data_IF_567287126725
#
_entry.id   IF_567287126725
#
_cell.length_a   1.000
_cell.length_b   1.000
_cell.length_c   1.000
_cell.angle_alpha   90.00
_cell.angle_beta   90.00
_cell.angle_gamma   90.00
#
_symmetry.space_group_name_H-M   'P 1'
#
loop_
_entity.id
_entity.type
_entity.pdbx_description
1 polymer ?
#
# COMPACT_ATOMS: atom_id res chain seq x y z
N UNK A 1 78.06 45.02 -52.98
CA UNK A 1 78.08 46.18 -52.33
C UNK A 1 77.35 46.67 -51.26
N UNK A 2 78.01 46.52 -50.16
CA UNK A 2 78.60 48.07 -49.51
C UNK A 2 77.30 48.47 -48.56
N UNK A 3 77.09 48.88 -47.45
CA UNK A 3 78.07 49.55 -46.53
C UNK A 3 77.27 48.92 -44.89
N UNK A 4 77.61 47.96 -44.10
CA UNK A 4 78.43 48.82 -42.54
C UNK A 4 77.59 50.35 -42.21
N UNK A 5 76.92 50.56 -41.03
CA UNK A 5 77.23 50.85 -40.41
C UNK A 5 76.95 50.59 -38.91
N UNK A 6 77.54 50.55 -37.90
CA UNK A 6 77.39 50.37 -36.04
C UNK A 6 78.08 51.79 -36.04
N UNK A 7 77.27 52.58 -34.86
CA UNK A 7 77.59 51.95 -33.41
C UNK A 7 76.25 52.58 -32.43
N UNK A 8 75.47 52.52 -31.16
CA UNK A 8 76.74 52.71 -30.15
C UNK A 8 75.66 52.84 -29.03
N UNK A 9 76.12 52.77 -28.05
CA UNK A 9 75.99 52.53 -26.38
C UNK A 9 74.45 52.98 -25.87
N UNK A 10 73.60 52.82 -24.92
CA UNK A 10 73.30 54.37 -23.65
C UNK A 10 72.77 52.56 -22.62
N UNK A 11 73.58 53.13 -21.33
CA UNK A 11 73.18 52.01 -20.64
C UNK A 11 72.03 52.89 -19.71
N UNK A 12 70.72 51.65 -19.05
CA UNK A 12 69.99 52.21 -18.34
C UNK A 12 70.07 51.31 -17.44
N UNK A 13 70.07 50.95 -16.54
CA UNK A 13 69.93 49.70 -14.76
C UNK A 13 68.23 50.27 -14.42
N UNK A 14 67.22 49.39 -15.10
CA UNK A 14 66.02 49.44 -14.11
C UNK A 14 65.94 47.65 -13.74
N UNK A 15 66.03 47.99 -11.98
CA UNK A 15 65.57 46.81 -11.11
C UNK A 15 64.25 46.56 -11.93
N UNK A 16 64.15 45.24 -11.95
CA UNK A 16 62.48 44.30 -12.35
C UNK A 16 62.46 43.74 -10.72
N UNK A 17 61.59 44.01 -9.83
CA UNK A 17 61.38 43.17 -8.61
C UNK A 17 60.92 42.21 -9.30
N UNK A 18 61.12 40.91 -8.62
CA UNK A 18 60.82 39.53 -8.88
C UNK A 18 59.46 39.48 -8.22
N UNK A 19 58.39 39.33 -8.53
CA UNK A 19 56.84 39.06 -8.10
C UNK A 19 57.08 37.55 -7.96
N UNK A 20 57.15 36.53 -7.06
CA UNK A 20 56.51 35.51 -5.90
C UNK A 20 54.89 35.20 -6.44
N UNK A 21 54.64 34.79 -7.41
CA UNK A 21 53.27 34.03 -7.56
C UNK A 21 53.40 32.90 -6.94
N UNK A 22 53.11 32.66 -5.89
CA UNK A 22 52.41 31.36 -5.52
C UNK A 22 51.21 30.75 -5.74
N UNK A 23 51.26 29.88 -6.52
CA UNK A 23 50.07 28.70 -7.07
C UNK A 23 49.79 28.03 -6.09
N UNK A 24 48.42 28.46 -5.24
CA UNK A 24 48.01 27.82 -4.44
C UNK A 24 47.16 26.54 -5.50
N UNK A 25 47.05 25.21 -5.02
CA UNK A 25 46.40 24.24 -5.77
C UNK A 25 44.98 24.39 -5.46
N UNK A 26 44.23 24.76 -6.62
CA UNK A 26 43.06 24.36 -5.97
C UNK A 26 42.35 22.97 -6.20
N UNK A 27 42.06 22.73 -4.82
CA UNK A 27 41.41 21.63 -4.76
C UNK A 27 40.02 21.81 -4.83
N UNK A 28 39.60 21.17 -6.34
CA UNK A 28 38.70 20.99 -6.69
C UNK A 28 37.68 19.84 -5.21
N UNK A 29 36.96 20.12 -4.74
CA UNK A 29 36.01 19.53 -4.10
C UNK A 29 34.59 18.92 -4.78
N UNK A 30 34.88 17.93 -5.33
CA UNK A 30 33.65 16.90 -5.96
C UNK A 30 32.64 16.84 -4.87
N UNK A 31 31.55 17.76 -4.66
CA UNK A 31 30.99 17.24 -3.74
C UNK A 31 29.83 16.04 -4.55
N UNK A 32 30.02 14.79 -4.19
CA UNK A 32 29.20 13.58 -4.71
C UNK A 32 27.76 13.83 -4.11
N UNK A 33 26.41 14.73 -4.75
CA UNK A 33 25.32 14.67 -4.44
C UNK A 33 24.76 13.28 -4.38
N UNK A 34 25.00 12.50 -3.72
CA UNK A 34 23.94 11.11 -3.71
C UNK A 34 22.92 11.43 -3.91
N UNK A 35 22.02 11.79 -5.02
CA UNK A 35 20.85 11.59 -5.30
C UNK A 35 19.78 10.61 -5.09
N UNK A 36 19.41 10.77 -3.58
CA UNK A 36 18.05 9.64 -2.98
C UNK A 36 17.06 10.10 -4.04
N UNK A 37 16.99 9.33 -5.03
CA UNK A 37 15.34 9.34 -5.81
C UNK A 37 14.47 8.63 -4.42
N UNK A 38 13.58 9.36 -3.81
CA UNK A 38 12.57 9.16 -3.08
C UNK A 38 11.65 8.59 -4.07
N UNK A 39 11.39 7.21 -3.85
CA UNK A 39 9.99 6.85 -5.03
C UNK A 39 9.13 7.89 -4.40
N UNK A 40 8.29 8.53 -5.27
CA UNK A 40 7.07 9.12 -5.44
C UNK A 40 6.19 8.31 -5.11
N UNK A 41 5.08 8.36 -3.86
CA UNK A 41 3.98 7.32 -3.61
C UNK A 41 3.12 7.74 -5.07
N UNK A 42 2.86 6.64 -5.51
CA UNK A 42 1.81 6.67 -6.46
C UNK A 42 0.26 7.09 -6.00
N UNK A 43 0.25 8.32 -6.86
CA UNK A 43 -1.38 8.69 -6.80
C UNK A 43 -2.69 7.89 -6.70
N UNK A 44 -3.25 7.14 -6.16
CA UNK A 44 -4.23 6.05 -6.63
C UNK A 44 -5.20 6.40 -5.38
N UNK A 45 -6.32 6.00 -5.88
CA UNK A 45 -7.75 5.69 -5.19
C UNK A 45 -7.42 4.78 -4.04
N UNK A 46 -7.84 5.26 -2.86
CA UNK A 46 -7.97 4.29 -1.91
C UNK A 46 -9.47 4.22 -1.12
N UNK A 47 -9.62 3.37 -0.84
CA UNK A 47 -10.80 3.01 -0.15
C UNK A 47 -10.89 3.37 1.72
N UNK A 48 -12.17 3.50 1.88
CA UNK A 48 -12.54 3.88 3.80
C UNK A 48 -12.90 2.45 3.47
N UNK A 49 -12.80 2.52 5.27
CA UNK A 49 -13.01 1.35 5.95
C UNK A 49 -14.75 1.60 6.27
N UNK A 50 -15.53 0.46 5.93
CA UNK A 50 -17.10 0.16 5.93
C UNK A 50 -17.20 -0.29 7.74
N UNK A 51 -17.93 -0.10 8.44
CA UNK A 51 -18.19 -1.05 9.17
C UNK A 51 -19.54 -1.50 9.61
N UNK A 52 -19.84 -3.06 9.38
CA UNK A 52 -21.10 -3.75 9.12
C UNK A 52 -22.26 -3.08 10.00
N UNK A 53 -21.41 -3.19 11.24
CA UNK A 53 -22.58 -2.86 12.70
C UNK A 53 -23.00 -1.28 12.61
N UNK A 54 -22.53 -0.51 11.73
CA UNK A 54 -22.86 0.77 11.71
C UNK A 54 -24.38 0.90 10.79
N UNK A 55 -23.97 -0.51 10.11
CA UNK A 55 -25.18 -0.55 8.62
C UNK A 55 -26.34 -1.32 9.12
N UNK A 56 -26.22 -2.16 10.48
CA UNK A 56 -27.35 -3.44 10.11
C UNK A 56 -27.93 -3.25 11.90
N UNK A 57 -26.95 -2.42 12.95
CA UNK A 57 -27.63 -1.85 13.99
C UNK A 57 -28.66 -1.54 13.73
N UNK A 58 -29.57 -1.51 15.11
CA UNK A 58 -30.77 -0.96 15.82
C UNK A 58 -30.64 0.31 16.03
N UNK A 59 -29.49 0.86 15.74
CA UNK A 59 -29.36 2.56 15.97
C UNK A 59 -28.57 2.91 14.41
N UNK A 60 -29.48 2.85 13.62
CA UNK A 60 -29.15 3.24 12.16
C UNK A 60 -29.19 5.02 12.11
N UNK A 61 -28.07 5.39 12.67
CA UNK A 61 -27.97 7.00 12.31
C UNK A 61 -27.93 7.18 10.58
N UNK A 62 -29.30 6.91 10.17
CA UNK A 62 -29.85 7.24 9.23
C UNK A 62 -29.51 8.51 8.40
N UNK A 63 -28.57 9.66 9.14
CA UNK A 63 -28.65 11.15 8.73
C UNK A 63 -26.76 10.93 8.23
N UNK A 64 -26.23 9.76 8.39
CA UNK A 64 -25.03 9.51 8.17
C UNK A 64 -24.65 8.58 6.62
N UNK A 65 -25.56 8.31 6.32
CA UNK A 65 -25.76 7.47 4.98
C UNK A 65 -26.72 7.03 4.15
N UNK A 66 -27.44 7.95 4.02
CA UNK A 66 -28.16 7.52 2.29
C UNK A 66 -27.55 6.81 1.60
N UNK A 67 -27.14 5.36 2.08
CA UNK A 67 -26.77 4.39 1.30
C UNK A 67 -27.41 3.23 0.70
N UNK A 68 -27.66 3.74 -0.38
CA UNK A 68 -28.61 2.56 -1.40
C UNK A 68 -27.34 1.87 -1.92
N UNK A 69 -27.36 0.29 -1.55
CA UNK A 69 -26.59 -0.54 -1.90
C UNK A 69 -26.45 -0.81 -3.30
N UNK A 70 -27.86 -0.75 -4.16
CA UNK A 70 -27.76 -0.98 -5.41
C UNK A 70 -26.78 -0.12 -6.13
N UNK A 71 -26.72 1.11 -5.66
CA UNK A 71 -25.47 1.90 -6.31
C UNK A 71 -24.41 1.41 -6.60
N UNK A 72 -24.19 0.68 -6.12
CA UNK A 72 -22.74 -0.09 -5.55
C UNK A 72 -22.01 -1.39 -6.65
N UNK A 73 -20.92 -1.10 -7.00
CA UNK A 73 -20.90 -2.37 -8.08
C UNK A 73 -19.88 -3.02 -6.88
N UNK A 74 -20.04 -4.28 -6.57
CA UNK A 74 -19.50 -5.20 -5.50
C UNK A 74 -18.45 -6.19 -5.88
N UNK A 75 -17.13 -6.56 -5.52
CA UNK A 75 -16.54 -7.35 -5.88
C UNK A 75 -15.70 -8.01 -4.25
N UNK A 76 -14.97 -9.36 -4.77
CA UNK A 76 -13.95 -9.52 -3.52
C UNK A 76 -13.16 -9.01 -3.13
N UNK A 77 -13.03 -8.50 -2.11
CA UNK A 77 -11.00 -7.83 -1.56
C UNK A 77 -10.29 -8.96 -1.69
N UNK A 78 -9.72 -9.30 -2.82
CA UNK A 78 -8.29 -9.95 -2.95
C UNK A 78 -7.14 -9.62 -1.50
N UNK A 79 -6.84 -10.55 -1.21
CA UNK A 79 -5.74 -10.75 -0.34
C UNK A 79 -4.25 -10.50 -1.03
N UNK A 80 -3.98 -10.13 -2.12
CA UNK A 80 -2.60 -9.56 -2.41
C UNK A 80 -1.52 -8.58 -2.51
N UNK A 81 -1.19 -8.29 -3.63
CA UNK A 81 -0.13 -7.06 -3.54
C UNK A 81 -0.49 -5.65 -4.71
N UNK A 82 -0.81 -5.05 -4.34
CA UNK A 82 -1.62 -4.05 -5.23
C UNK A 82 -0.65 -3.86 -6.15
N UNK A 83 -1.20 -3.36 -7.58
CA UNK A 83 0.02 -2.96 -8.74
C UNK A 83 -1.13 -2.04 -9.45
N UNK A 84 0.12 -1.50 -10.03
CA UNK A 84 -0.66 -0.21 -11.30
C UNK A 84 0.56 -0.94 -12.67
N UNK A 85 -0.54 -0.70 -13.55
CA UNK A 85 0.45 -0.86 -14.65
C UNK A 85 0.15 0.29 -15.25
N UNK A 86 1.45 1.20 -15.53
CA UNK A 86 1.61 2.30 -16.11
C UNK A 86 1.82 2.58 -18.07
N UNK A 87 1.26 1.15 -18.41
CA UNK A 87 1.62 0.90 -19.77
C UNK A 87 2.90 0.33 -20.78
N UNK A 88 3.64 0.29 -19.43
CA UNK A 88 5.31 0.02 -20.11
C UNK A 88 5.70 -1.19 -18.56
N UNK A 89 5.51 -0.99 -17.20
CA UNK A 89 5.52 -1.83 -16.36
C UNK A 89 4.56 -1.74 -15.07
N UNK A 90 5.07 -2.68 -14.15
CA UNK A 90 3.92 -2.66 -12.77
C UNK A 90 4.63 -2.13 -11.82
N UNK A 91 4.11 -1.39 -10.80
CA UNK A 91 4.90 -0.32 -10.26
C UNK A 91 3.83 -1.21 -8.76
N UNK A 92 4.38 -1.16 -7.74
CA UNK A 92 3.17 -1.21 -6.56
C UNK A 92 3.10 0.03 -5.72
N UNK A 93 2.17 0.03 -5.22
CA UNK A 93 1.33 1.30 -4.21
C UNK A 93 2.42 2.63 -3.71
N UNK A 94 4.16 2.33 -3.63
CA UNK A 94 4.51 2.94 -2.83
C UNK A 94 5.64 3.34 -4.06
N UNK A 95 5.60 2.93 -5.20
CA UNK A 95 5.67 3.56 -6.44
C UNK A 95 7.27 2.59 -6.87
N UNK A 96 7.50 1.29 -6.04
CA UNK A 96 8.73 0.79 -6.29
C UNK A 96 8.50 -0.50 -7.38
N UNK A 97 9.21 -0.25 -8.64
CA UNK A 97 8.79 -1.57 -9.54
C UNK A 97 9.17 -2.62 -9.52
N UNK A 98 7.90 -3.52 -9.39
CA UNK A 98 7.88 -4.90 -9.71
C UNK A 98 8.56 -5.44 -10.93
N UNK A 99 8.90 -6.54 -10.28
CA UNK A 99 10.30 -7.56 -11.10
C UNK A 99 9.50 -8.79 -11.92
N UNK A 100 8.16 -8.13 -12.71
CA UNK A 100 7.85 -9.85 -13.65
C UNK A 100 8.27 -10.47 -14.14
N UNK A 101 8.27 -11.67 -14.77
CA UNK A 101 8.96 -12.17 -16.29
C UNK A 101 8.32 -11.28 -17.30
N UNK A 102 9.20 -11.22 -18.55
CA UNK A 102 8.71 -10.65 -19.50
C UNK A 102 7.05 -10.66 -20.10
N UNK A 103 7.24 -12.80 -20.40
CA UNK A 103 6.25 -13.18 -20.64
C UNK A 103 4.87 -13.14 -19.96
N UNK A 104 5.05 -12.19 -18.53
CA UNK A 104 3.90 -12.04 -18.00
C UNK A 104 3.01 -11.09 -18.57
N UNK A 105 4.06 -9.77 -19.17
CA UNK A 105 3.48 -8.58 -19.09
C UNK A 105 3.30 -8.31 -20.83
N UNK A 106 3.75 -8.99 -21.28
CA UNK A 106 3.72 -9.04 -22.90
C UNK A 106 2.87 -9.05 -23.78
N UNK A 107 1.26 -9.01 -22.81
CA UNK A 107 0.34 -9.29 -24.23
C UNK A 107 -0.65 -7.76 -23.39
N UNK A 108 -0.06 -7.29 -22.01
CA UNK A 108 -0.86 -6.50 -21.31
C UNK A 108 -1.09 -5.03 -22.23
N UNK A 109 -1.94 -4.19 -22.38
CA UNK A 109 -2.51 -3.31 -23.08
C UNK A 109 -1.39 -2.07 -22.75
N UNK A 110 -1.36 -0.54 -23.77
CA UNK A 110 -0.87 0.41 -23.38
C UNK A 110 -1.27 1.31 -22.55
N UNK A 111 -2.77 1.08 -22.06
CA UNK A 111 -3.74 1.69 -21.14
C UNK A 111 -3.05 1.50 -19.62
N UNK A 112 -3.04 2.39 -19.19
CA UNK A 112 -2.67 2.05 -17.23
C UNK A 112 -4.47 1.28 -16.55
N UNK A 113 -3.48 0.51 -15.74
CA UNK A 113 -4.20 -0.83 -14.98
C UNK A 113 -4.74 -0.47 -13.65
N UNK A 114 -4.94 -0.57 -13.07
CA UNK A 114 -5.03 -0.97 -11.24
C UNK A 114 -5.80 -2.11 -10.69
N UNK A 115 -4.84 -2.65 -10.34
CA UNK A 115 -5.55 -3.80 -10.08
C UNK A 115 -4.34 -4.85 -8.41
N UNK A 116 -4.77 -5.95 -8.55
CA UNK A 116 -4.26 -6.50 -7.43
C UNK A 116 -3.48 -8.09 -7.79
N UNK A 117 -1.87 -8.01 -7.50
CA UNK A 117 -1.14 -9.57 -7.92
C UNK A 117 -1.96 -10.51 -7.21
N UNK A 118 -2.04 -11.60 -7.58
CA UNK A 118 -3.12 -12.49 -6.44
C UNK A 118 -2.75 -14.41 -7.34
N UNK A 119 -2.75 -14.94 -6.22
CA UNK A 119 -2.57 -15.90 -7.06
C UNK A 119 -3.90 -17.15 -6.22
N UNK A 120 -4.80 -16.95 -4.72
CA UNK A 120 -5.58 -17.65 -4.70
C UNK A 120 -5.38 -17.26 -2.63
N UNK A 121 -6.81 -17.49 -2.09
CA UNK A 121 -7.44 -16.88 -0.46
C UNK A 121 -6.17 -17.96 -0.03
N UNK A 122 -5.74 -17.37 1.08
CA UNK A 122 -4.15 -17.86 1.90
C UNK A 122 -3.03 -17.53 1.59
N UNK A 123 -2.83 -16.92 0.10
CA UNK A 123 -1.52 -17.39 -0.08
C UNK A 123 -0.02 -15.94 -0.49
N UNK A 124 -1.17 -14.91 0.59
CA UNK A 124 -0.46 -13.67 0.18
C UNK A 124 1.33 -14.03 0.94
N UNK A 125 1.53 -14.66 1.49
CA UNK A 125 2.63 -14.90 2.06
C UNK A 125 3.31 -15.86 0.97
N UNK A 126 3.04 -16.88 0.38
CA UNK A 126 3.87 -16.63 -0.95
C UNK A 126 3.92 -15.80 -1.75
N UNK A 127 2.89 -15.24 -2.64
CA UNK A 127 2.91 -14.32 -3.39
C UNK A 127 3.59 -13.11 -2.82
N UNK A 128 3.83 -12.84 -1.71
CA UNK A 128 5.10 -11.35 -1.64
C UNK A 128 6.13 -12.12 -1.93
N UNK A 129 6.69 -13.52 -1.35
CA UNK A 129 7.72 -13.94 -1.75
C UNK A 129 8.48 -13.83 -3.13
N UNK A 130 7.36 -14.55 -4.10
CA UNK A 130 7.25 -14.00 -5.71
C UNK A 130 7.58 -12.64 -6.30
N UNK A 131 6.71 -11.85 -5.95
CA UNK A 131 6.80 -10.73 -6.15
C UNK A 131 7.28 -9.38 -5.75
N UNK A 132 8.11 -9.94 -4.55
CA UNK A 132 9.08 -8.88 -4.00
C UNK A 132 10.24 -9.68 -4.22
N UNK A 133 10.78 -10.23 -5.11
CA UNK A 133 12.16 -10.92 -5.61
C UNK A 133 12.72 -9.97 -6.52
N UNK A 134 13.53 -9.44 -6.49
CA UNK A 134 14.29 -8.73 -7.95
C UNK A 134 14.66 -9.62 -9.17
N UNK A 135 14.72 -10.73 -8.68
CA UNK A 135 15.10 -11.74 -9.72
C UNK A 135 13.68 -12.53 -10.09
N UNK A 136 13.11 -12.56 -10.98
CA UNK A 136 11.85 -12.72 -10.73
C UNK A 136 12.07 -15.01 -11.01
N UNK A 137 11.61 -15.38 -10.41
CA UNK A 137 11.03 -16.92 -10.71
C UNK A 137 10.48 -17.34 -11.61
N UNK A 138 10.43 -17.59 -12.74
CA UNK A 138 10.06 -18.00 -14.11
C UNK A 138 8.55 -18.79 -13.48
N UNK A 139 8.85 -20.11 -13.19
CA UNK A 139 7.67 -20.41 -12.66
C UNK A 139 6.75 -20.80 -11.32
N UNK A 140 6.97 -20.06 -10.41
CA UNK A 140 6.84 -19.66 -9.54
C UNK A 140 5.56 -18.41 -10.10
N UNK A 141 5.97 -17.28 -11.02
CA UNK A 141 4.88 -16.96 -11.07
C UNK A 141 4.23 -17.30 -12.63
N UNK A 142 3.70 -18.52 -12.52
CA UNK A 142 3.16 -18.99 -13.32
C UNK A 142 1.37 -19.12 -12.53
N UNK A 143 2.19 -18.92 -11.38
CA UNK A 143 0.75 -19.31 -10.36
C UNK A 143 -0.03 -17.77 -10.26
N UNK A 144 0.62 -16.77 -10.74
CA UNK A 144 0.41 -15.52 -10.00
C UNK A 144 -0.26 -14.75 -11.19
N UNK A 145 -2.08 -14.49 -10.80
CA UNK A 145 -2.92 -13.23 -11.58
C UNK A 145 -2.23 -11.75 -11.30
N UNK A 146 -3.01 -11.05 -12.51
CA UNK A 146 -3.47 -10.08 -12.37
C UNK A 146 -4.89 -9.54 -12.50
N UNK A 147 -5.39 -9.40 -11.18
CA UNK A 147 -6.77 -9.23 -11.04
C UNK A 147 -6.77 -7.37 -11.28
N UNK A 148 -7.64 -7.11 -12.25
CA UNK A 148 -7.39 -5.61 -12.75
C UNK A 148 -9.64 -5.32 -12.29
N UNK A 149 -9.04 -3.65 -11.63
CA UNK A 149 -10.35 -3.63 -11.27
C UNK A 149 -10.44 -2.23 -11.43
N UNK A 150 -10.00 -1.32 -11.84
CA UNK A 150 -10.05 0.09 -12.56
C UNK A 150 -8.96 0.38 -13.63
N UNK A 151 -10.32 1.47 -14.88
CA UNK A 151 -8.84 2.32 -15.48
C UNK A 151 -9.02 3.72 -15.15
N UNK A 152 -7.71 3.62 -14.17
CA UNK A 152 -7.25 5.10 -13.62
C UNK A 152 -7.16 6.36 -14.48
N UNK A 153 -7.11 6.19 -15.60
CA UNK A 153 -6.23 7.49 -16.62
C UNK A 153 -7.68 7.66 -17.32
N UNK A 154 -8.74 7.05 -17.20
CA UNK A 154 -10.23 7.07 -17.83
C UNK A 154 -11.49 8.00 -16.72
N UNK A 155 -11.82 9.18 -17.19
CA UNK A 155 -12.44 10.33 -17.02
C UNK A 155 -13.95 9.83 -16.92
N UNK A 156 -14.33 8.76 -17.15
CA UNK A 156 -15.53 8.06 -16.89
C UNK A 156 -16.08 7.68 -15.44
N UNK A 157 -17.47 7.71 -15.38
CA UNK A 157 -18.07 7.07 -14.17
C UNK A 157 -17.69 5.30 -13.89
N UNK A 158 -17.19 5.08 -12.92
CA UNK A 158 -16.78 3.23 -12.59
C UNK A 158 -17.49 2.86 -12.97
N UNK A 159 -18.90 2.42 -13.10
CA UNK A 159 -19.54 1.94 -14.11
C UNK A 159 -19.37 1.84 -15.86
N UNK A 160 -19.00 2.36 -16.05
CA UNK A 160 -18.74 2.82 -17.17
C UNK A 160 -16.90 2.06 -17.61
N UNK A 161 -16.19 3.02 -17.11
CA UNK A 161 -14.87 2.64 -16.83
C UNK A 161 -14.86 0.98 -16.78
N UNK A 162 -15.38 -0.15 -15.82
CA UNK A 162 -15.82 -1.02 -15.63
C UNK A 162 -16.12 -1.72 -17.28
N UNK A 163 -17.60 -1.57 -17.34
CA UNK A 163 -17.74 -1.98 -18.70
C UNK A 163 -16.19 -1.80 -19.61
N UNK A 164 -15.82 -1.12 -19.87
CA UNK A 164 -14.59 -0.32 -21.21
C UNK A 164 -13.29 -0.99 -20.47
N UNK A 165 -13.30 -1.75 -18.61
CA UNK A 165 -12.33 -2.87 -18.76
C UNK A 165 -12.91 -4.15 -18.97
N UNK A 166 -13.65 -4.46 -19.24
CA UNK A 166 -14.30 -5.77 -19.24
C UNK A 166 -14.22 -6.39 -20.65
N UNK A 167 -14.61 -5.30 -21.60
CA UNK A 167 -14.23 -5.25 -23.21
C UNK A 167 -12.38 -5.35 -23.62
N UNK A 168 -12.01 -4.31 -23.02
CA UNK A 168 -10.48 -4.49 -22.84
C UNK A 168 -9.76 -5.81 -22.81
N UNK A 169 -10.24 -6.37 -21.20
CA UNK A 169 -9.73 -7.67 -21.08
C UNK A 169 -10.34 -9.13 -21.83
N UNK A 170 -11.29 -8.78 -22.39
CA UNK A 170 -12.31 -9.85 -23.17
C UNK A 170 -11.15 -9.58 -24.79
N UNK A 171 -10.85 -8.85 -25.40
CA UNK A 171 -10.20 -8.54 -26.35
C UNK A 171 -8.59 -9.16 -26.54
N UNK A 172 -8.18 -9.52 -25.52
CA UNK A 172 -6.73 -10.05 -25.16
C UNK A 172 -6.74 -10.68 -24.23
N UNK A 173 -7.62 -12.03 -23.97
CA UNK A 173 -7.94 -13.22 -23.47
C UNK A 173 -7.36 -13.88 -23.72
N UNK A 174 -7.41 -14.45 -25.36
CA UNK A 174 -6.93 -15.09 -26.21
C UNK A 174 -5.15 -15.11 -26.46
N UNK A 175 -5.05 -14.52 -25.54
CA UNK A 175 -3.44 -14.27 -25.72
C UNK A 175 -2.85 -13.76 -24.33
N UNK A 176 -3.41 -14.04 -23.47
CA UNK A 176 -2.88 -13.84 -22.04
C UNK A 176 -4.26 -14.14 -20.75
N UNK A 177 -2.87 -15.53 -19.95
CA UNK A 177 -4.22 -16.40 -19.28
C UNK A 177 -3.41 -15.45 -17.71
N UNK A 178 -2.93 -14.68 -17.58
CA UNK A 178 -2.61 -14.12 -16.32
C UNK A 178 -3.43 -13.05 -15.75
N UNK A 179 -4.14 -12.33 -16.86
CA UNK A 179 -4.78 -10.83 -16.82
C UNK A 179 -6.37 -11.02 -16.91
N UNK A 180 -7.06 -10.56 -15.83
CA UNK A 180 -8.19 -11.03 -15.80
C UNK A 180 -9.40 -9.48 -15.07
N UNK A 181 -10.43 -9.41 -15.38
CA UNK A 181 -11.28 -8.38 -14.85
C UNK A 181 -11.63 -8.87 -13.39
N UNK A 182 -11.51 -8.37 -12.25
CA UNK A 182 -12.45 -8.48 -11.37
C UNK A 182 -13.78 -8.66 -11.70
N UNK A 183 -14.53 -9.53 -11.08
CA UNK A 183 -16.42 -9.93 -11.33
C UNK A 183 -16.37 -8.91 -9.83
N UNK A 184 -17.62 -8.06 -10.48
CA UNK A 184 -18.53 -7.22 -9.84
C UNK A 184 -19.58 -7.37 -10.61
N UNK A 185 -20.20 -7.39 -8.98
CA UNK A 185 -21.44 -8.03 -8.60
C UNK A 185 -22.39 -6.41 -8.15
N UNK A 186 -23.98 -6.88 -8.39
CA UNK A 186 -25.14 -5.58 -7.82
C UNK A 186 -25.66 -6.77 -6.63
N UNK A 187 -25.76 -6.13 -5.53
CA UNK A 187 -27.05 -6.30 -4.87
C UNK A 187 -27.83 -5.39 -4.34
N UNK A 188 -29.36 -5.87 -4.02
CA UNK A 188 -30.18 -5.09 -4.06
C UNK A 188 -30.40 -4.31 -2.26
N UNK A 189 -30.00 -5.64 -1.48
CA UNK A 189 -30.47 -5.48 -0.15
C UNK A 189 -28.87 -6.00 0.93
N UNK A 190 -29.16 -5.48 2.11
CA UNK A 190 -27.61 -4.96 2.89
C UNK A 190 -27.46 -6.90 3.73
N UNK A 191 -28.87 -7.42 3.62
CA UNK A 191 -28.88 -8.49 3.96
C UNK A 191 -28.03 -10.06 2.85
N UNK A 192 -28.36 -9.65 1.34
CA UNK A 192 -27.70 -10.83 0.40
C UNK A 192 -25.90 -9.81 0.58
N UNK A 193 -25.74 -8.94 0.81
CA UNK A 193 -24.36 -8.05 1.11
C UNK A 193 -23.49 -8.82 2.52
N UNK A 194 -24.51 -9.04 3.61
CA UNK A 194 -23.57 -9.49 4.15
C UNK A 194 -23.34 -11.03 4.27
N UNK A 195 -24.79 -11.74 3.86
CA UNK A 195 -24.77 -12.91 3.57
C UNK A 195 -23.23 -13.76 2.40
N UNK A 196 -22.86 -12.75 1.30
CA UNK A 196 -21.90 -13.00 0.74
C UNK A 196 -20.31 -12.30 1.42
N UNK A 197 -20.46 -11.51 2.43
CA UNK A 197 -18.90 -11.36 3.11
C UNK A 197 -18.89 -12.38 4.19
N UNK A 198 -20.32 -12.80 4.76
CA UNK A 198 -19.96 -14.59 5.46
C UNK A 198 -19.46 -16.11 4.68
N UNK A 199 -19.87 -15.75 3.39
CA UNK A 199 -19.47 -16.82 2.40
C UNK A 199 -18.36 -16.44 2.22
N UNK A 200 -17.44 -15.19 1.87
CA UNK A 200 -16.13 -14.73 1.23
C UNK A 200 -15.10 -14.90 2.57
N UNK A 201 -15.62 -14.65 3.34
CA UNK A 201 -14.68 -14.47 5.14
C UNK A 201 -14.37 -15.93 5.24
N UNK A 202 -15.42 -17.08 5.28
CA UNK A 202 -15.52 -18.30 5.48
C UNK A 202 -14.87 -19.31 4.96
N UNK A 203 -14.45 -18.96 3.75
CA UNK A 203 -13.70 -19.27 2.52
C UNK A 203 -12.19 -18.83 2.52
N UNK A 204 -11.94 -17.97 3.46
CA UNK A 204 -10.61 -17.86 3.92
C UNK A 204 -10.47 -16.10 2.76
N UNK A 205 -11.60 -15.77 2.13
CA UNK A 205 -11.46 -14.12 1.65
C UNK A 205 -11.15 -13.42 2.64
N UNK A 206 -10.67 -12.11 2.77
CA UNK A 206 -10.30 -10.64 3.32
C UNK A 206 -12.08 -9.87 3.08
N UNK A 207 -12.76 -10.31 2.60
CA UNK A 207 -13.96 -9.32 2.72
C UNK A 207 -14.00 -8.77 1.42
N UNK A 208 -15.09 -7.67 1.07
CA UNK A 208 -15.54 -7.01 0.47
C UNK A 208 -14.84 -5.84 -0.04
N UNK A 209 -15.35 -5.41 -1.36
CA UNK A 209 -14.88 -3.56 -1.90
C UNK A 209 -16.49 -3.29 -2.32
N UNK A 210 -16.79 -2.00 -1.85
CA UNK A 210 -18.52 -1.06 -2.72
C UNK A 210 -17.63 -0.33 -3.55
N UNK A 211 -17.50 0.31 -4.49
CA UNK A 211 -17.56 1.15 -5.57
C UNK A 211 -18.51 1.34 -6.27
N UNK A 212 -18.87 3.42 -6.00
CA UNK A 212 -20.09 3.91 -6.41
C UNK A 212 -19.71 4.00 -7.63
N UNK A 213 -21.11 3.56 -8.20
CA UNK A 213 -21.41 3.37 -9.27
C UNK A 213 -20.54 4.72 -10.73
N UNK A 214 -21.18 6.02 -9.84
CA UNK A 214 -21.07 7.17 -10.49
C UNK A 214 -19.61 7.92 -10.62
N UNK A 215 -18.78 6.90 -9.60
CA UNK A 215 -17.63 7.34 -8.81
C UNK A 215 -16.78 7.62 -10.10
N UNK A 216 -15.69 8.99 -10.48
CA UNK A 216 -14.71 9.42 -10.85
C UNK A 216 -13.27 8.43 -10.33
N UNK A 217 -12.27 8.27 -10.78
CA UNK A 217 -11.11 7.97 -10.50
C UNK A 217 -10.65 9.29 -9.97
N UNK A 218 -10.67 9.13 -8.54
CA UNK A 218 -9.87 10.62 -7.91
C UNK A 218 -8.31 9.64 -6.85
N UNK A 219 -7.31 10.47 -7.00
CA UNK A 219 -6.20 10.04 -5.82
C UNK A 219 -6.36 10.60 -4.98
N UNK A 220 -6.11 9.41 -3.80
CA UNK A 220 -6.37 9.42 -2.53
C UNK A 220 -7.40 8.56 -1.85
N UNK A 221 -8.19 9.27 -0.12
CA UNK A 221 -8.70 8.26 0.29
C UNK A 221 -10.26 8.76 -0.42
N UNK A 222 -11.47 8.18 -1.07
CA UNK A 222 -12.66 8.44 -0.73
C UNK A 222 -13.74 7.87 -0.23
N UNK A 223 -15.24 8.58 0.57
CA UNK A 223 -16.39 7.60 0.47
C UNK A 223 -16.54 6.95 -0.71
N UNK A 224 -16.49 7.25 -1.87
CA UNK A 224 -17.49 6.30 -2.85
C UNK A 224 -16.46 5.14 -2.82
N UNK A 225 -15.51 4.81 -2.57
CA UNK A 225 -14.57 3.33 -2.63
C UNK A 225 -14.96 2.72 -1.30
N UNK A 226 -15.42 1.76 -0.70
CA UNK A 226 -15.14 1.28 0.89
C UNK A 226 -14.91 -0.21 0.86
N UNK A 227 -14.26 -0.51 1.99
CA UNK A 227 -13.62 -1.50 2.12
C UNK A 227 -14.49 -2.08 3.30
N UNK A 228 -14.59 -3.48 2.94
CA UNK A 228 -16.27 -4.15 4.26
C UNK A 228 -15.34 -5.40 4.36
N UNK A 229 -14.61 -5.31 5.79
CA UNK A 229 -13.87 -6.98 6.30
C UNK A 229 -14.95 -6.87 7.66
N UNK A 230 -15.22 -8.42 8.06
CA UNK A 230 -15.25 -9.24 9.05
C UNK A 230 -14.33 -9.06 9.93
N UNK A 231 -14.55 -8.46 11.48
CA UNK A 231 -13.57 -8.93 12.17
C UNK A 231 -13.73 -9.83 13.55
N UNK A 232 -13.35 -10.54 13.64
CA UNK A 232 -13.23 -11.03 14.93
C UNK A 232 -12.46 -10.45 15.98
N UNK A 233 -13.74 -10.56 17.34
CA UNK A 233 -13.27 -10.18 18.68
C UNK A 233 -12.41 -11.61 19.19
N UNK A 234 -11.34 -11.30 20.29
CA UNK A 234 -10.96 -12.13 20.83
C UNK A 234 -10.41 -11.10 22.37
N UNK A 235 -10.20 -12.17 23.05
CA UNK A 235 -9.56 -11.41 24.47
C UNK A 235 -7.50 -12.26 24.43
N UNK A 236 -7.05 -11.39 25.07
CA UNK A 236 -5.61 -11.80 25.51
C UNK A 236 -5.20 -11.15 26.88
N UNK A 237 -4.36 -11.51 27.42
CA UNK A 237 -3.60 -11.02 29.16
C UNK A 237 -2.87 -9.91 28.73
N UNK A 238 -2.49 -8.65 29.58
CA UNK A 238 -1.32 -7.50 28.92
C UNK A 238 0.07 -8.18 29.34
N UNK A 239 0.86 -8.24 29.21
CA UNK A 239 2.18 -8.80 29.60
C UNK A 239 3.10 -8.02 29.40
N UNK A 240 3.00 -6.65 29.05
CA UNK A 240 4.10 -5.98 28.51
C UNK A 240 4.18 -5.07 27.74
N UNK A 241 4.65 -4.14 27.83
CA UNK A 241 4.95 -2.95 26.63
C UNK A 241 5.90 -2.78 25.75
N UNK A 242 5.76 -2.21 24.68
CA UNK A 242 6.68 -1.61 23.78
C UNK A 242 6.96 -0.37 24.11
N UNK A 243 7.94 0.77 24.18
CA UNK A 243 7.75 1.74 23.94
C UNK A 243 7.74 2.57 22.07
N UNK A 244 7.21 4.06 22.07
CA UNK A 244 6.82 3.95 20.90
C UNK A 244 7.37 4.82 20.04
N UNK A 245 7.47 5.52 19.07
CA UNK A 245 8.35 6.16 18.36
C UNK A 245 7.97 7.20 17.36
N UNK A 246 8.47 8.29 17.45
CA UNK A 246 8.25 9.52 16.69
C UNK A 246 7.21 10.13 17.78
N UNK A 247 6.24 10.91 17.39
CA UNK A 247 4.53 11.22 18.36
C UNK A 247 4.99 10.68 19.53
N UNK A 248 4.91 8.93 19.43
CA UNK A 248 4.77 8.42 20.80
C UNK A 248 6.04 8.13 21.39
N UNK A 249 7.03 8.35 21.33
CA UNK A 249 8.26 9.02 21.86
C UNK A 249 7.91 9.05 23.48
N UNK A 250 8.64 8.20 24.70
CA UNK A 250 8.29 8.24 25.98
C UNK A 250 6.73 7.42 26.14
N UNK A 251 5.92 7.18 25.08
CA UNK A 251 4.63 6.66 25.40
C UNK A 251 4.44 5.33 25.21
N UNK A 252 3.20 4.46 25.36
CA UNK A 252 3.33 3.26 24.84
C UNK A 252 2.69 2.94 23.66
N UNK A 253 4.28 2.80 22.54
CA UNK A 253 3.84 2.31 21.28
C UNK A 253 2.96 1.38 20.78
N UNK A 254 2.77 -0.29 21.52
CA UNK A 254 2.37 -1.28 21.65
C UNK A 254 2.17 -2.08 22.65
N UNK A 255 1.23 -2.84 23.18
CA UNK A 255 1.18 -3.86 24.18
C UNK A 255 1.48 -4.93 24.05
N UNK A 256 2.55 -5.88 24.24
CA UNK A 256 2.42 -7.07 24.20
C UNK A 256 1.65 -7.81 25.22
N UNK A 257 0.92 -8.88 24.40
CA UNK A 257 -0.49 -9.65 24.90
C UNK A 257 -0.32 -10.95 24.40
N UNK A 258 -1.01 -11.91 25.68
CA UNK A 258 -0.88 -13.48 26.01
C UNK A 258 -2.23 -14.20 25.49
N UNK A 259 -2.59 -15.03 24.73
CA UNK A 259 -3.87 -15.46 24.35
C UNK A 259 -3.55 -16.71 25.67
N UNK A 260 -5.05 -17.05 25.53
CA UNK A 260 -5.22 -18.60 25.87
C UNK A 260 -4.25 -19.60 25.46
N UNK A 261 -4.57 -19.73 24.62
CA UNK A 261 -3.74 -20.87 23.41
C UNK A 261 -2.13 -20.44 23.72
N UNK A 262 -1.65 -19.61 24.63
CA UNK A 262 -0.27 -19.19 24.58
C UNK A 262 -0.03 -18.68 23.65
N UNK A 263 -0.48 -17.83 22.67
CA UNK A 263 0.79 -17.18 21.51
C UNK A 263 0.67 -15.77 22.14
N UNK A 264 1.60 -15.33 21.95
CA UNK A 264 2.50 -13.88 21.82
C UNK A 264 2.46 -13.15 20.87
N UNK A 265 1.97 -11.32 21.00
CA UNK A 265 2.41 -10.81 19.92
C UNK A 265 2.29 -9.33 20.26
N UNK A 266 2.15 -8.29 19.01
CA UNK A 266 1.87 -7.02 19.95
C UNK A 266 0.58 -6.74 19.46
N UNK A 267 0.43 -5.71 20.06
CA UNK A 267 -1.27 -4.88 19.89
C UNK A 267 -0.51 -3.41 20.03
N UNK A 268 -0.66 -2.91 18.57
CA UNK A 268 -0.09 -1.38 18.16
C UNK A 268 -0.91 -0.23 17.71
N UNK A 269 -2.12 -0.59 17.70
CA UNK A 269 -3.53 -0.30 16.92
C UNK A 269 -4.62 -0.26 17.44
N UNK A 270 -5.19 0.60 17.57
CA UNK A 270 -6.74 0.77 18.48
C UNK A 270 -6.74 1.55 19.35
N UNK A 271 -5.57 2.13 19.94
CA UNK A 271 -5.31 2.67 20.83
C UNK A 271 -5.35 4.53 20.96
N UNK A 272 -6.27 5.28 21.95
CA UNK A 272 -6.16 6.82 22.02
C UNK A 272 -5.22 7.02 22.77
N UNK A 273 -4.53 8.73 22.09
CA UNK A 273 -3.45 9.29 22.91
C UNK A 273 -3.34 9.23 24.31
N UNK A 274 -4.63 8.98 25.19
CA UNK A 274 -4.59 9.05 26.40
C UNK A 274 -4.24 7.55 26.78
N UNK A 275 -4.63 6.84 25.97
CA UNK A 275 -4.51 4.83 26.26
C UNK A 275 -3.05 5.01 26.27
N UNK A 276 -2.21 5.50 25.37
CA UNK A 276 -0.76 5.39 25.37
C UNK A 276 -0.32 6.13 26.58
N UNK A 277 -0.32 6.69 27.24
CA UNK A 277 0.27 7.89 28.17
C UNK A 277 -0.37 6.74 29.22
N UNK A 278 -1.41 6.14 29.93
CA UNK A 278 -2.22 5.48 30.42
C UNK A 278 -2.73 4.04 30.18
N UNK A 279 -1.64 3.52 29.88
CA UNK A 279 -1.96 2.20 29.18
C UNK A 279 -2.32 0.83 30.24
N UNK A 280 -3.15 -0.10 29.69
CA UNK A 280 -4.06 -1.14 30.32
C UNK A 280 -3.26 -1.72 31.23
N UNK A 281 -3.04 -2.03 32.40
CA UNK A 281 -1.97 -2.66 33.49
C UNK A 281 -1.92 -4.07 32.97
N UNK A 282 -0.31 -4.62 33.31
CA UNK A 282 0.14 -5.59 32.83
C UNK A 282 -0.70 -6.72 33.87
N UNK A 283 -1.22 -7.73 33.48
CA UNK A 283 -2.44 -9.06 33.52
C UNK A 283 -4.03 -8.82 33.41
N UNK A 284 -3.96 -7.32 33.19
CA UNK A 284 -5.43 -7.46 33.07
C UNK A 284 -5.57 -8.00 31.38
N UNK A 285 -6.69 -8.17 31.24
CA UNK A 285 -7.70 -8.89 29.87
C UNK A 285 -8.16 -7.76 29.24
N UNK A 286 -7.63 -7.57 27.60
CA UNK A 286 -7.78 -6.84 27.05
C UNK A 286 -8.67 -7.63 25.42
N UNK A 287 -10.26 -6.53 25.36
CA UNK A 287 -10.58 -7.21 24.15
C UNK A 287 -10.41 -7.00 22.71
N UNK A 288 -9.10 -7.56 21.36
CA UNK A 288 -8.76 -6.93 20.55
C UNK A 288 -9.77 -7.52 19.34
N UNK A 289 -9.96 -6.43 18.23
CA UNK A 289 -10.44 -7.13 16.93
C UNK A 289 -9.41 -7.88 15.93
N UNK A 290 -9.38 -8.54 15.15
CA UNK A 290 -8.24 -8.93 14.15
C UNK A 290 -8.93 -9.27 13.30
N UNK A 291 -8.02 -9.62 11.68
CA UNK A 291 -8.81 -10.22 10.98
C UNK A 291 -8.34 -11.55 10.02
N UNK A 292 -8.42 -12.59 10.58
CA UNK A 292 -7.79 -13.72 10.19
C UNK A 292 -6.50 -14.01 11.06
N UNK A 293 -5.88 -15.00 11.04
CA UNK A 293 -4.27 -15.27 11.43
C UNK A 293 -3.46 -15.48 9.84
N UNK A 294 -2.27 -15.28 10.85
CA UNK A 294 -0.98 -15.79 9.62
C UNK A 294 -1.37 -17.22 9.69
N UNK A 295 0.22 -18.26 8.83
CA UNK A 295 0.25 -19.37 8.93
C UNK A 295 0.88 -19.99 10.03
N UNK A 296 1.23 -18.93 11.10
CA UNK A 296 2.05 -19.37 12.98
C UNK A 296 0.87 -19.36 13.45
N UNK A 297 -0.76 -19.01 13.28
CA UNK A 297 -1.80 -18.59 14.44
C UNK A 297 -1.74 -17.37 14.74
N UNK A 298 -0.59 -16.45 14.33
CA UNK A 298 -0.74 -15.32 14.95
C UNK A 298 -2.08 -14.40 14.50
N UNK A 299 -2.99 -13.72 15.34
CA UNK A 299 -3.76 -13.15 14.96
C UNK A 299 -3.13 -11.43 13.53
N UNK A 300 -3.98 -11.45 12.54
CA UNK A 300 -3.47 -10.74 11.93
C UNK A 300 -4.20 -9.04 12.41
N UNK A 301 -3.27 -8.28 12.03
CA UNK A 301 -4.14 -6.54 12.14
C UNK A 301 -4.46 -6.69 13.31
N UNK A 302 -4.11 -7.49 14.31
CA UNK A 302 -4.90 -6.97 15.59
C UNK A 302 -4.92 -5.65 16.10
N UNK A 303 -6.06 -5.08 16.61
CA UNK A 303 -6.04 -3.57 17.30
C UNK A 303 -7.09 -3.93 18.67
N UNK A 304 -6.57 -2.98 19.56
CA UNK A 304 -6.97 -2.86 20.71
C UNK A 304 -8.81 -2.55 20.41
N UNK A 305 -9.63 -2.86 21.24
CA UNK A 305 -11.15 -2.73 21.71
C UNK A 305 -11.22 -1.87 22.59
N UNK A 306 -10.94 -2.32 23.85
CA UNK A 306 -11.31 -2.29 25.50
C UNK A 306 -10.52 -3.44 26.53
N UNK A 307 -10.49 -2.63 27.62
CA UNK A 307 -10.28 -3.25 28.56
C UNK A 307 -11.48 -3.98 28.79
N UNK A 308 -11.31 -5.60 29.17
CA UNK A 308 -12.40 -6.33 30.00
C UNK A 308 -12.31 -5.89 32.00
N UNK A 309 -13.31 -5.38 31.67
CA UNK A 309 -13.87 -5.41 33.51
C UNK A 309 -14.08 -6.52 33.57
N UNK A 310 -13.69 -7.46 34.93
CA UNK A 310 -14.29 -8.27 36.17
C UNK A 310 -15.61 -7.78 36.05
N UNK A 311 -16.38 -8.92 36.69
CA UNK A 311 -17.99 -8.99 36.84
C UNK A 311 -17.40 -8.58 38.20
N UNK A 312 -16.26 -9.12 39.15
CA UNK A 312 -16.09 -8.58 40.59
C UNK A 312 -15.06 -7.67 40.91
N UNK A 313 -14.96 -6.17 40.07
CA UNK A 313 -14.24 -5.07 40.09
C UNK A 313 -15.32 -3.86 40.31
#
# INVERSE_FOLDING_TARGET
MTYIVTPDRCSHKNHVKAINTSLAPLVALVILTLSFSASAELKIMKAKSLDIQKITGNNIDTTSLDFAISEYLISEKLDGIRAYWNGNELITRSGNKIHAPDWFTAHFPTTSLDGELWIERGKFQLLTQIVMDKTPDEDAWRSVKYMVFDLPLSPLPFEQRYRDLQQLISAISTQNDYLFAIEQKSVDDLTILTQWLDIVVNNHGEGLMLQYRGNQYVAGRTNQLLKLKQHQDAEAIVIGYEEGNGKYQGQMGAVWVKTASNETFKIGSGFTDQQRKSPPAIGTTIQYRFNGYTDRGIPRFARFSRVRLSPDS
#
